data_IF_232475514452
#
_entry.id   IF_232475514452
#
_cell.length_a   1.000
_cell.length_b   1.000
_cell.length_c   1.000
_cell.angle_alpha   90.00
_cell.angle_beta   90.00
_cell.angle_gamma   90.00
#
_symmetry.space_group_name_H-M   'P 1'
#
loop_
_entity.id
_entity.type
_entity.pdbx_description
1 polymer ?
#
# COMPACT_ATOMS: atom_id res chain seq x y z
N UNK A 1 -25.03 -9.81 21.11
CA UNK A 1 -24.01 -11.10 20.84
C UNK A 1 -24.16 -11.50 19.70
N UNK A 2 -23.98 -10.73 18.62
CA UNK A 2 -24.24 -11.30 17.03
C UNK A 2 -23.79 -11.00 16.32
N UNK A 3 -22.68 -12.14 15.52
CA UNK A 3 -21.94 -11.68 14.84
C UNK A 3 -22.17 -11.69 13.21
N UNK A 4 -21.76 -10.92 12.37
CA UNK A 4 -22.18 -10.39 11.21
C UNK A 4 -21.29 -11.41 10.36
N UNK A 5 -21.69 -12.64 9.67
CA UNK A 5 -20.77 -12.84 8.81
C UNK A 5 -21.01 -12.34 7.74
N UNK A 6 -19.83 -12.36 6.94
CA UNK A 6 -19.61 -12.37 5.86
C UNK A 6 -20.03 -13.38 4.82
N UNK A 7 -21.07 -12.67 3.60
CA UNK A 7 -21.27 -13.52 2.70
C UNK A 7 -20.40 -13.44 1.51
N UNK A 8 -19.39 -14.70 1.36
CA UNK A 8 -18.59 -14.92 -0.04
C UNK A 8 -19.60 -15.55 -0.77
N UNK A 9 -20.22 -15.40 -1.81
CA UNK A 9 -20.51 -16.63 -2.77
C UNK A 9 -20.00 -15.66 -4.12
N UNK A 10 -19.45 -16.65 -4.93
CA UNK A 10 -18.74 -16.44 -6.23
C UNK A 10 -19.05 -18.04 -6.27
N UNK A 11 -19.78 -18.66 -7.50
CA UNK A 11 -20.04 -19.70 -7.90
C UNK A 11 -18.53 -20.53 -8.41
N UNK A 12 -18.95 -21.94 -7.49
CA UNK A 12 -17.67 -22.70 -7.71
C UNK A 12 -18.33 -23.33 -9.51
N UNK A 13 -17.68 -23.66 -10.30
CA UNK A 13 -17.35 -24.51 -11.32
C UNK A 13 -16.69 -25.70 -11.24
N UNK A 14 -16.82 -26.47 -10.83
CA UNK A 14 -16.24 -27.64 -10.52
C UNK A 14 -16.22 -28.66 -11.95
N UNK A 15 -14.86 -29.18 -12.52
CA UNK A 15 -15.09 -30.37 -13.07
C UNK A 15 -14.77 -30.34 -14.72
N UNK A 16 -13.37 -30.66 -15.15
CA UNK A 16 -13.88 -32.43 -16.04
C UNK A 16 -12.34 -32.73 -15.66
N UNK A 17 -12.61 -33.84 -15.16
CA UNK A 17 -11.35 -34.54 -14.68
C UNK A 17 -11.25 -35.69 -16.01
N UNK A 18 -10.41 -36.26 -16.67
CA UNK A 18 -10.35 -36.99 -18.13
C UNK A 18 -9.59 -38.28 -17.89
N UNK A 19 -9.92 -39.11 -17.26
CA UNK A 19 -9.10 -40.22 -16.72
C UNK A 19 -7.83 -41.08 -17.90
N UNK A 20 -7.04 -41.53 -17.83
CA UNK A 20 -6.06 -41.59 -18.40
C UNK A 20 -6.36 -43.04 -19.20
N UNK A 21 -6.23 -43.26 -20.45
CA UNK A 21 -6.12 -44.71 -21.14
C UNK A 21 -4.66 -44.57 -21.89
N UNK A 22 -3.99 -45.75 -21.77
CA UNK A 22 -2.57 -45.97 -21.68
C UNK A 22 -2.85 -45.89 -23.56
N UNK A 23 -1.19 -45.56 -24.58
CA UNK A 23 -0.87 -46.40 -25.19
C UNK A 23 0.64 -46.37 -25.49
N UNK A 24 1.34 -47.43 -25.38
CA UNK A 24 2.98 -47.58 -25.75
C UNK A 24 3.37 -46.90 -26.64
N UNK A 25 4.21 -46.78 -26.55
CA UNK A 25 5.27 -46.81 -28.08
C UNK A 25 6.57 -45.95 -27.35
N UNK A 26 7.32 -47.02 -27.52
CA UNK A 26 8.83 -46.88 -27.30
C UNK A 26 9.76 -46.56 -28.62
N UNK A 27 11.09 -45.66 -28.46
CA UNK A 27 12.06 -45.45 -29.06
C UNK A 27 12.75 -44.20 -29.09
N UNK A 28 13.74 -44.22 -28.93
CA UNK A 28 15.25 -44.52 -28.00
C UNK A 28 15.83 -43.11 -27.17
N UNK A 29 16.53 -42.98 -26.90
CA UNK A 29 17.45 -42.30 -26.17
C UNK A 29 18.77 -42.15 -26.66
N UNK A 30 19.04 -41.30 -27.43
CA UNK A 30 20.19 -40.83 -27.55
C UNK A 30 21.23 -39.48 -27.47
N UNK A 31 22.15 -39.38 -26.86
CA UNK A 31 23.16 -38.67 -26.26
C UNK A 31 23.98 -37.50 -27.43
N UNK A 32 22.99 -36.54 -27.19
CA UNK A 32 23.97 -35.85 -27.89
C UNK A 32 24.30 -34.12 -27.32
N UNK A 33 25.58 -33.89 -26.10
CA UNK A 33 25.94 -33.06 -25.23
C UNK A 33 26.41 -32.06 -26.65
N UNK A 34 25.76 -31.08 -26.63
CA UNK A 34 26.59 -29.85 -26.82
C UNK A 34 25.67 -28.62 -26.45
N UNK A 35 26.72 -27.15 -26.17
CA UNK A 35 26.32 -25.87 -25.86
C UNK A 35 25.78 -25.97 -24.77
N UNK A 36 26.25 -25.33 -23.38
CA UNK A 36 26.14 -24.52 -22.02
C UNK A 36 26.66 -23.45 -23.10
N UNK A 37 25.67 -22.63 -23.30
CA UNK A 37 26.56 -21.25 -23.32
C UNK A 37 24.93 -20.67 -24.07
N UNK A 38 24.04 -19.33 -23.40
CA UNK A 38 23.37 -18.43 -24.26
C UNK A 38 22.16 -18.36 -23.21
N UNK A 39 21.66 -17.85 -22.22
CA UNK A 39 21.96 -16.78 -21.97
C UNK A 39 21.40 -15.88 -20.65
N UNK A 40 22.01 -15.63 -19.91
CA UNK A 40 21.37 -14.54 -18.73
C UNK A 40 20.91 -13.23 -19.64
N UNK A 41 20.34 -12.71 -20.02
CA UNK A 41 20.32 -11.49 -20.49
C UNK A 41 18.68 -10.84 -20.22
N UNK A 42 18.62 -10.61 -18.79
CA UNK A 42 17.33 -10.11 -18.07
C UNK A 42 17.41 -8.64 -18.85
N UNK A 43 17.61 -8.55 -20.06
CA UNK A 43 16.52 -7.23 -20.28
C UNK A 43 15.31 -7.02 -20.23
N UNK A 44 14.96 -5.76 -19.22
CA UNK A 44 13.97 -5.06 -19.34
C UNK A 44 12.77 -4.63 -20.01
N UNK A 45 12.65 -5.60 -21.42
CA UNK A 45 11.95 -5.18 -22.37
C UNK A 45 10.52 -4.98 -21.83
N UNK A 46 10.51 -3.57 -21.73
CA UNK A 46 9.56 -2.24 -22.22
C UNK A 46 8.31 -3.22 -23.03
N UNK A 47 7.85 -4.57 -22.98
CA UNK A 47 7.30 -4.47 -23.90
C UNK A 47 5.60 -3.52 -23.98
N UNK A 48 6.02 -3.70 -25.27
CA UNK A 48 4.20 -2.80 -24.98
C UNK A 48 3.16 -4.00 -25.60
N UNK A 49 2.88 -4.66 -23.82
CA UNK A 49 1.48 -5.68 -24.23
C UNK A 49 0.32 -5.17 -24.29
N UNK A 50 -0.12 -5.08 -25.76
CA UNK A 50 -1.24 -4.61 -26.18
C UNK A 50 -2.09 -6.28 -25.68
N UNK A 51 -1.88 -6.29 -25.05
CA UNK A 51 -3.31 -7.25 -24.35
C UNK A 51 -4.20 -6.03 -23.93
N UNK A 52 -5.44 -5.92 -25.26
CA UNK A 52 -6.52 -5.73 -24.70
C UNK A 52 -7.44 -5.43 -24.02
N UNK A 53 -6.97 -4.98 -22.90
CA UNK A 53 -7.24 -5.12 -21.33
C UNK A 53 -9.06 -4.39 -21.66
N UNK A 54 -10.13 -5.16 -21.15
CA UNK A 54 -11.49 -4.15 -20.82
C UNK A 54 -11.28 -2.82 -20.03
N UNK A 55 -11.54 -2.21 -20.77
CA UNK A 55 -11.46 -0.49 -20.58
C UNK A 55 -12.15 -0.85 -19.26
N UNK A 56 -11.29 0.42 -18.11
CA UNK A 56 -11.97 0.40 -16.79
C UNK A 56 -13.34 1.34 -16.52
N UNK A 57 -14.24 0.70 -16.79
CA UNK A 57 -15.78 1.64 -16.62
C UNK A 57 -15.91 2.06 -15.35
N UNK A 58 -16.12 3.84 -15.27
CA UNK A 58 -16.44 4.40 -14.34
C UNK A 58 -17.61 4.11 -13.85
N UNK A 59 -17.69 4.32 -12.29
CA UNK A 59 -19.34 3.55 -11.73
C UNK A 59 -19.82 5.37 -11.40
N UNK A 60 -20.77 5.62 -12.63
CA UNK A 60 -21.43 6.93 -12.81
C UNK A 60 -22.06 7.41 -10.78
N UNK A 61 -22.57 6.45 -10.07
CA UNK A 61 -22.96 6.70 -8.78
C UNK A 61 -21.82 7.10 -7.91
N UNK A 62 -21.42 6.40 -7.96
CA UNK A 62 -19.94 6.76 -6.91
C UNK A 62 -19.43 7.78 -7.47
N UNK A 63 -19.02 8.45 -9.24
CA UNK A 63 -18.65 9.30 -9.25
C UNK A 63 -18.96 10.42 -9.20
N UNK A 64 -20.99 10.42 -9.33
CA UNK A 64 -21.85 11.24 -8.55
C UNK A 64 -21.28 12.18 -7.52
N UNK A 65 -21.43 11.04 -6.59
CA UNK A 65 -21.59 10.89 -4.74
C UNK A 65 -20.28 11.89 -4.49
N UNK A 66 -19.27 11.60 -5.38
CA UNK A 66 -17.78 12.24 -5.46
C UNK A 66 -18.04 13.59 -5.39
N UNK A 67 -18.47 14.01 -7.07
CA UNK A 67 -18.34 15.24 -7.73
C UNK A 67 -19.18 16.21 -6.16
N UNK A 68 -20.52 15.89 -5.95
CA UNK A 68 -21.17 16.39 -5.08
C UNK A 68 -20.29 16.85 -4.05
N UNK A 69 -20.03 16.06 -3.01
CA UNK A 69 -18.92 15.88 -1.95
C UNK A 69 -17.37 16.60 -1.91
N UNK A 70 -17.01 16.25 -2.86
CA UNK A 70 -15.57 16.77 -2.98
C UNK A 70 -16.03 17.90 -3.86
N UNK A 71 -16.16 18.79 -4.59
CA UNK A 71 -16.64 20.13 -4.86
C UNK A 71 -16.71 20.77 -3.93
N UNK A 72 -17.67 20.61 -3.05
CA UNK A 72 -18.19 20.86 -1.17
C UNK A 72 -16.94 21.08 -0.70
N UNK A 73 -15.50 20.30 -0.41
CA UNK A 73 -14.87 20.25 0.59
C UNK A 73 -13.30 20.36 0.04
N UNK A 74 -13.16 20.12 -1.68
CA UNK A 74 -12.22 21.31 -2.03
C UNK A 74 -12.03 22.01 -3.31
N UNK A 75 -13.15 21.72 -3.10
CA UNK A 75 -13.40 23.03 -4.94
C UNK A 75 -12.80 22.82 -6.00
N UNK A 76 -11.94 23.45 -6.72
CA UNK A 76 -10.93 23.76 -7.72
C UNK A 76 -9.94 22.35 -7.55
N UNK A 77 -9.75 22.20 -6.55
CA UNK A 77 -9.05 21.10 -6.12
C UNK A 77 -9.02 19.54 -6.57
N UNK A 78 -10.73 19.70 -6.28
CA UNK A 78 -11.37 18.04 -6.65
C UNK A 78 -11.48 18.05 -8.28
N UNK A 79 -11.67 19.38 -8.43
CA UNK A 79 -11.86 19.02 -10.37
C UNK A 79 -10.28 18.53 -11.00
N UNK A 80 -9.60 19.21 -10.58
CA UNK A 80 -8.20 19.31 -11.26
C UNK A 80 -7.66 17.40 -11.12
N UNK A 81 -8.10 17.03 -9.96
CA UNK A 81 -7.31 15.64 -9.18
C UNK A 81 -8.74 14.96 -10.09
N UNK A 82 -9.87 15.11 -9.92
CA UNK A 82 -10.56 14.04 -11.03
C UNK A 82 -10.08 13.68 -12.02
N UNK A 83 -10.01 14.57 -13.16
CA UNK A 83 -9.62 14.42 -14.46
C UNK A 83 -8.66 13.60 -14.38
N UNK A 84 -7.54 13.39 -12.97
CA UNK A 84 -6.93 12.47 -13.16
C UNK A 84 -6.60 10.91 -12.47
N UNK A 85 -8.12 10.90 -11.96
CA UNK A 85 -8.41 9.92 -11.28
C UNK A 85 -9.06 8.95 -12.78
N UNK A 86 -10.13 9.95 -13.51
CA UNK A 86 -10.50 9.38 -14.61
C UNK A 86 -9.72 8.78 -15.73
N UNK A 87 -8.36 9.24 -15.89
CA UNK A 87 -7.46 8.74 -16.89
C UNK A 87 -7.11 7.79 -16.15
N UNK A 88 -6.77 6.65 -16.41
CA UNK A 88 -6.03 5.42 -16.00
C UNK A 88 -4.67 5.32 -16.40
N UNK A 89 -4.79 6.08 -18.11
CA UNK A 89 -3.41 6.03 -18.53
C UNK A 89 -2.59 7.04 -18.34
N UNK A 90 -2.56 8.12 -17.09
CA UNK A 90 -2.06 9.16 -17.06
C UNK A 90 -1.06 8.83 -15.56
N UNK A 91 -1.31 7.40 -15.24
CA UNK A 91 -1.22 6.69 -13.51
C UNK A 91 0.38 6.57 -13.77
N UNK A 92 1.09 7.47 -12.84
CA UNK A 92 2.22 7.23 -12.23
C UNK A 92 2.37 5.90 -10.99
N UNK A 93 3.88 4.83 -11.49
CA UNK A 93 3.57 3.48 -10.67
C UNK A 93 5.47 4.09 -9.79
N UNK A 94 5.75 3.97 -8.79
CA UNK A 94 6.87 3.70 -7.78
C UNK A 94 7.29 2.46 -8.02
N UNK A 95 8.69 2.27 -8.21
CA UNK A 95 9.48 0.67 -8.41
C UNK A 95 10.27 0.61 -7.07
N UNK A 96 9.60 0.22 -6.24
CA UNK A 96 10.16 0.27 -4.61
C UNK A 96 11.41 -1.10 -5.48
N UNK A 97 12.39 -1.06 -5.03
CA UNK A 97 13.80 -2.17 -4.83
C UNK A 97 13.35 -3.30 -3.73
N UNK A 98 13.64 -4.11 -3.82
CA UNK A 98 13.90 -4.90 -2.66
C UNK A 98 15.44 -5.61 -2.58
N UNK A 99 15.64 -4.81 -1.08
CA UNK A 99 16.88 -4.55 -0.90
C UNK A 99 17.42 -6.33 -0.47
N UNK A 100 16.76 -7.35 -0.10
CA UNK A 100 16.84 -8.15 0.11
C UNK A 100 16.81 -9.45 -1.33
N UNK A 101 17.21 -8.66 -2.30
CA UNK A 101 17.06 -9.23 -4.00
C UNK A 101 18.27 -8.50 -4.58
N UNK A 102 19.02 -9.30 -5.55
CA UNK A 102 20.03 -9.08 -6.05
C UNK A 102 19.34 -7.65 -7.19
N UNK A 103 19.40 -6.67 -7.17
CA UNK A 103 18.68 -5.25 -8.40
C UNK A 103 19.73 -4.78 -9.57
N UNK A 104 21.21 -4.99 -9.10
CA UNK A 104 22.38 -4.28 -9.84
C UNK A 104 21.48 -3.71 -11.14
N UNK A 105 21.35 -4.90 -11.97
CA UNK A 105 20.91 -4.72 -13.14
C UNK A 105 19.88 -4.00 -13.72
N UNK A 106 18.76 -4.20 -12.76
CA UNK A 106 17.14 -3.26 -13.25
C UNK A 106 17.44 -1.62 -12.70
N UNK A 107 18.30 -1.71 -11.59
CA UNK A 107 18.56 -0.10 -11.00
C UNK A 107 19.19 0.37 -12.18
N UNK A 108 20.48 0.00 -12.54
CA UNK A 108 20.63 0.77 -13.86
C UNK A 108 20.40 0.86 -14.72
N UNK A 109 19.57 -0.32 -15.73
CA UNK A 109 18.66 -0.58 -16.67
C UNK A 109 17.46 0.89 -16.16
N UNK A 110 16.60 1.28 -15.42
CA UNK A 110 15.90 1.97 -14.82
C UNK A 110 15.90 3.49 -14.89
N UNK A 111 17.36 3.49 -14.77
CA UNK A 111 17.71 5.04 -14.01
C UNK A 111 18.28 4.95 -15.86
N UNK A 112 18.73 4.28 -16.78
CA UNK A 112 19.30 4.80 -17.74
C UNK A 112 17.81 4.50 -18.46
N UNK A 113 16.62 4.38 -18.17
CA UNK A 113 15.11 4.56 -18.39
C UNK A 113 14.81 5.45 -18.19
N UNK A 114 15.55 6.79 -17.71
CA UNK A 114 14.97 7.97 -17.55
C UNK A 114 13.82 7.81 -15.78
N UNK A 115 14.00 6.87 -15.21
CA UNK A 115 14.37 6.52 -13.80
C UNK A 115 14.76 7.30 -12.58
N UNK A 116 14.51 8.21 -11.61
CA UNK A 116 15.21 8.75 -11.10
C UNK A 116 14.61 8.44 -9.64
N UNK A 117 15.68 8.68 -8.43
CA UNK A 117 14.87 8.31 -6.75
C UNK A 117 13.95 9.12 -6.60
N UNK A 118 12.98 8.64 -6.03
CA UNK A 118 12.03 9.56 -5.39
C UNK A 118 12.86 10.20 -3.84
N UNK A 119 13.62 9.74 -3.50
CA UNK A 119 14.12 10.25 -1.89
C UNK A 119 15.42 10.96 -2.72
N UNK A 120 15.84 11.80 -2.13
CA UNK A 120 17.56 12.21 -1.98
C UNK A 120 18.45 11.54 -1.77
N UNK A 121 19.62 11.34 -1.91
CA UNK A 121 20.63 10.48 -1.87
C UNK A 121 21.08 10.35 -0.46
N UNK A 122 21.72 9.34 0.25
CA UNK A 122 21.84 8.95 1.30
C UNK A 122 23.25 9.96 2.71
N UNK A 123 23.64 11.28 1.58
CA UNK A 123 24.01 12.24 1.95
C UNK A 123 23.83 13.33 2.86
N UNK A 124 22.62 13.39 2.75
CA UNK A 124 21.62 14.40 3.71
C UNK A 124 21.87 13.48 4.96
N UNK A 125 22.06 14.03 6.09
CA UNK A 125 22.45 13.95 7.98
C UNK A 125 21.26 13.19 7.78
N UNK A 126 19.90 13.44 7.35
CA UNK A 126 18.86 13.27 7.60
C UNK A 126 18.14 12.04 6.78
N UNK A 127 18.84 11.57 6.38
CA UNK A 127 18.64 10.24 5.35
C UNK A 127 18.57 9.00 6.42
N UNK A 128 17.42 8.90 7.53
CA UNK A 128 17.22 7.88 8.35
C UNK A 128 16.62 6.62 7.74
N UNK A 129 16.15 6.34 6.57
CA UNK A 129 15.66 5.37 5.43
C UNK A 129 16.83 4.94 4.46
N UNK A 130 17.80 5.30 5.15
CA UNK A 130 19.30 4.43 4.52
C UNK A 130 19.15 3.52 3.29
N UNK A 131 18.00 2.27 3.20
CA UNK A 131 17.89 1.68 2.80
C UNK A 131 16.61 1.67 1.80
N UNK A 132 15.57 2.78 1.76
CA UNK A 132 14.64 2.41 1.04
C UNK A 132 15.17 3.28 -0.46
N UNK A 133 15.02 2.29 -1.43
CA UNK A 133 15.38 2.75 -2.96
C UNK A 133 13.84 3.04 -3.62
N UNK A 134 12.86 3.54 -3.54
CA UNK A 134 11.91 4.29 -4.27
C UNK A 134 12.63 4.63 -6.00
N UNK A 135 12.44 4.42 -6.98
CA UNK A 135 12.53 5.00 -8.31
C UNK A 135 11.20 5.17 -8.80
N UNK A 136 10.93 6.66 -9.35
CA UNK A 136 9.71 7.13 -9.92
C UNK A 136 10.03 7.42 -11.69
N UNK A 137 9.19 7.44 -12.62
CA UNK A 137 9.41 8.21 -13.73
C UNK A 137 8.26 9.57 -13.81
N UNK A 138 8.43 10.57 -14.86
CA UNK A 138 8.01 11.65 -14.56
C UNK A 138 6.79 11.64 -15.81
N UNK A 139 6.88 10.47 -17.14
CA UNK A 139 5.83 9.98 -17.62
C UNK A 139 5.12 8.72 -16.60
N UNK A 140 3.88 8.52 -17.78
CA UNK A 140 3.63 7.15 -17.00
C UNK A 140 3.61 6.04 -17.60
N UNK A 141 4.62 5.60 -16.95
CA UNK A 141 5.47 4.45 -17.53
C UNK A 141 5.23 3.14 -16.79
N UNK A 142 4.87 1.90 -16.85
CA UNK A 142 4.67 0.63 -16.47
C UNK A 142 5.26 -0.50 -16.70
N UNK A 143 6.17 -0.90 -15.88
CA UNK A 143 6.75 -2.16 -15.75
C UNK A 143 6.05 -2.98 -15.55
N UNK A 144 6.64 -4.16 -15.86
CA UNK A 144 5.92 -5.56 -15.99
C UNK A 144 6.08 -6.28 -14.47
N UNK A 145 4.50 -7.19 -14.50
CA UNK A 145 4.39 -7.70 -12.86
C UNK A 145 5.35 -8.37 -12.63
N UNK A 146 6.49 -8.74 -11.86
CA UNK A 146 6.85 -10.16 -11.37
C UNK A 146 6.11 -11.18 -10.85
N UNK A 147 5.86 -12.22 -11.24
CA UNK A 147 5.08 -13.48 -10.99
C UNK A 147 6.01 -14.07 -9.43
N UNK A 148 5.11 -14.64 -8.62
CA UNK A 148 5.63 -15.25 -7.58
C UNK A 148 6.28 -16.81 -8.12
N UNK A 149 7.19 -17.08 -7.62
CA UNK A 149 8.42 -18.47 -7.89
C UNK A 149 9.27 -18.33 -6.22
N UNK A 150 8.62 -19.97 -5.79
CA UNK A 150 9.16 -20.11 -4.97
C UNK A 150 10.55 -20.37 -5.09
N UNK A 151 10.95 -20.01 -4.12
CA UNK A 151 13.02 -20.15 -3.55
C UNK A 151 13.27 -18.68 -4.30
N UNK A 152 12.70 -17.73 -4.70
CA UNK A 152 12.98 -16.64 -5.50
C UNK A 152 12.28 -15.37 -5.08
N UNK A 153 13.03 -13.86 -4.68
CA UNK A 153 12.47 -13.09 -4.33
C UNK A 153 12.57 -12.16 -5.32
N UNK A 154 11.27 -11.59 -5.73
CA UNK A 154 10.91 -10.55 -6.67
C UNK A 154 11.54 -9.03 -6.59
N UNK A 155 12.52 -8.57 -7.57
CA UNK A 155 13.05 -7.52 -7.52
C UNK A 155 12.70 -6.11 -7.18
N UNK A 156 11.76 -6.30 -7.17
CA UNK A 156 10.75 -4.97 -6.94
C UNK A 156 9.29 -4.51 -7.12
N UNK A 157 8.58 -4.06 -6.08
CA UNK A 157 6.86 -3.76 -5.78
C UNK A 157 6.52 -2.54 -6.15
N UNK A 158 5.59 -2.51 -7.28
CA UNK A 158 4.93 -1.51 -7.78
C UNK A 158 3.69 -1.20 -7.23
N UNK A 159 3.97 0.30 -7.17
CA UNK A 159 2.91 0.72 -5.76
C UNK A 159 2.45 2.36 -6.39
N UNK A 160 1.59 2.78 -5.54
CA UNK A 160 1.23 4.63 -5.98
C UNK A 160 2.58 5.37 -4.82
N UNK A 161 3.34 6.15 -5.09
CA UNK A 161 4.57 6.48 -4.71
C UNK A 161 4.11 7.00 -3.13
N UNK A 162 3.26 8.19 -3.30
CA UNK A 162 2.82 8.56 -1.57
C UNK A 162 2.23 7.53 -1.05
N UNK A 163 1.41 6.38 -0.84
CA UNK A 163 2.37 5.25 0.33
C UNK A 163 3.38 5.18 0.87
N UNK A 164 4.41 5.56 0.13
CA UNK A 164 5.54 5.52 1.26
C UNK A 164 5.57 6.82 2.44
N UNK A 165 4.56 7.32 2.09
CA UNK A 165 4.34 9.10 2.97
C UNK A 165 4.39 8.12 4.08
N UNK A 166 2.87 7.48 4.70
CA UNK A 166 3.25 7.14 5.86
C UNK A 166 3.95 6.10 6.73
N UNK A 167 4.82 5.36 5.93
CA UNK A 167 6.44 4.62 6.24
C UNK A 167 6.85 5.20 6.73
N UNK A 168 7.43 6.45 6.27
CA UNK A 168 8.55 7.49 6.28
C UNK A 168 8.12 8.03 6.76
N UNK A 169 6.55 8.71 7.90
CA UNK A 169 6.37 9.12 8.39
C UNK A 169 6.72 8.23 9.93
N UNK A 170 6.10 7.45 9.98
CA UNK A 170 6.45 6.31 11.46
C UNK A 170 8.07 6.46 11.58
N UNK A 171 8.54 6.55 10.57
CA UNK A 171 10.46 6.75 10.73
C UNK A 171 11.09 5.68 11.74
N UNK A 172 10.45 3.96 11.22
CA UNK A 172 11.24 2.95 12.37
C UNK A 172 12.71 3.01 12.12
N UNK A 173 13.00 2.62 13.47
CA UNK A 173 14.36 2.39 13.51
C UNK A 173 14.95 0.79 14.04
N UNK A 174 16.01 0.40 13.99
CA UNK A 174 16.38 -0.88 13.78
C UNK A 174 16.21 -0.86 15.17
N UNK A 175 15.78 -2.54 15.28
CA UNK A 175 15.28 -2.96 16.65
C UNK A 175 13.65 -2.60 17.22
N UNK A 176 13.14 -1.47 16.77
CA UNK A 176 12.10 -1.21 17.48
C UNK A 176 10.89 -2.92 16.86
N UNK A 177 9.70 -2.69 17.54
CA UNK A 177 8.27 -3.21 17.32
C UNK A 177 7.33 -2.39 17.22
N UNK A 178 7.13 -2.94 15.90
CA UNK A 178 6.59 -2.28 14.57
C UNK A 178 4.79 -2.78 14.51
N UNK A 179 3.41 -2.39 14.32
CA UNK A 179 2.34 -2.94 14.49
C UNK A 179 2.03 -2.35 12.77
N UNK A 180 2.04 -3.11 12.04
CA UNK A 180 0.99 -3.11 10.82
C UNK A 180 -0.35 -3.60 10.86
N UNK A 181 -1.59 -2.54 11.56
CA UNK A 181 -3.00 -2.95 12.00
C UNK A 181 -3.44 -3.33 10.86
N UNK A 182 -3.42 -2.87 9.40
CA UNK A 182 -4.53 -3.21 7.83
C UNK A 182 -3.63 -3.08 7.13
N UNK A 183 -2.26 -4.40 7.79
CA UNK A 183 -1.53 -5.04 6.60
C UNK A 183 -1.74 -5.03 4.84
N UNK A 184 -2.65 -5.81 4.59
CA UNK A 184 -2.89 -6.01 3.49
C UNK A 184 -3.33 -5.12 2.45
N UNK A 185 -2.87 -5.51 0.67
CA UNK A 185 -2.26 -6.26 0.97
C UNK A 185 -0.93 -6.65 0.59
N UNK A 186 0.17 -5.93 2.12
CA UNK A 186 1.43 -6.24 2.50
C UNK A 186 2.38 -4.56 1.90
N UNK A 187 1.71 -3.62 0.82
CA UNK A 187 3.00 -2.90 0.53
C UNK A 187 3.74 -2.13 1.08
N UNK A 188 2.92 -1.49 2.00
CA UNK A 188 3.75 -1.13 3.63
C UNK A 188 4.42 -1.30 4.19
N UNK A 189 3.87 -2.98 4.67
CA UNK A 189 4.62 -3.40 5.38
C UNK A 189 5.81 -4.31 5.01
N UNK A 190 5.87 -4.70 3.65
CA UNK A 190 7.07 -4.88 2.55
C UNK A 190 8.15 -3.41 2.48
N UNK A 191 7.60 -2.24 2.42
CA UNK A 191 8.22 -0.67 2.72
C UNK A 191 9.08 -0.51 3.94
N UNK A 192 8.24 -1.30 5.12
CA UNK A 192 9.10 -0.54 6.52
C UNK A 192 10.47 -1.46 6.34
N UNK A 193 10.15 -3.17 6.03
CA UNK A 193 11.57 -3.73 5.94
C UNK A 193 12.58 -3.89 4.76
N UNK A 194 11.83 -2.47 4.16
CA UNK A 194 13.16 -1.75 3.35
C UNK A 194 13.53 -0.61 4.08
N UNK A 195 12.66 0.00 4.95
CA UNK A 195 13.60 1.57 5.49
C UNK A 195 14.53 1.23 7.08
N UNK A 196 13.88 -0.10 7.38
CA UNK A 196 14.82 -0.65 8.75
C UNK A 196 14.84 -2.14 8.92
N UNK A 197 15.47 -2.76 9.75
CA UNK A 197 15.78 -3.89 10.63
C UNK A 197 15.03 -3.87 11.58
N UNK A 198 13.60 -3.91 11.62
CA UNK A 198 12.33 -3.99 13.34
C UNK A 198 13.17 -5.42 13.85
N UNK A 199 13.16 -5.25 15.15
CA UNK A 199 13.22 -6.85 16.16
C UNK A 199 11.68 -7.79 16.08
N UNK A 200 10.13 -7.00 15.27
CA UNK A 200 9.50 -7.44 15.66
C UNK A 200 8.33 -6.43 14.41
N UNK A 201 8.40 -7.42 13.34
CA UNK A 201 6.47 -6.37 12.44
C UNK A 201 5.62 -7.51 12.47
N UNK A 202 4.47 -6.84 12.96
CA UNK A 202 3.18 -7.75 13.05
C UNK A 202 2.68 -6.92 11.95
N UNK A 203 2.41 -7.97 11.05
CA UNK A 203 1.00 -7.73 9.76
C UNK A 203 -0.21 -7.79 10.61
N UNK A 204 -0.83 -7.42 10.86
CA UNK A 204 -2.27 -7.89 10.85
C UNK A 204 -3.59 -7.47 9.55
N UNK A 205 -4.40 -8.67 9.44
CA UNK A 205 -5.34 -8.38 8.30
C UNK A 205 -7.07 -9.05 9.10
N UNK A 206 -7.69 -8.27 9.09
CA UNK A 206 -8.75 -8.98 9.69
C UNK A 206 -9.94 -9.49 8.25
N UNK A 207 -9.88 -9.23 7.16
CA UNK A 207 -10.54 -9.94 5.54
C UNK A 207 -9.50 -11.36 5.62
N UNK A 208 -10.52 -12.17 5.40
CA UNK A 208 -9.63 -13.80 5.36
C UNK A 208 -8.86 -13.64 3.93
N UNK A 209 -9.78 -12.76 2.91
CA UNK A 209 -9.00 -13.01 1.35
C UNK A 209 -7.72 -12.54 1.15
N UNK A 210 -8.21 -11.36 1.85
CA UNK A 210 -6.79 -10.03 1.62
C UNK A 210 -5.39 -10.65 2.61
N UNK A 211 -5.84 -11.45 3.57
CA UNK A 211 -5.20 -11.98 4.31
C UNK A 211 -3.88 -12.98 3.59
N UNK A 212 -4.51 -13.66 2.79
CA UNK A 212 -4.04 -14.60 1.74
C UNK A 212 -3.39 -13.73 0.81
N UNK A 213 -3.47 -12.74 0.18
CA UNK A 213 -2.70 -11.84 -0.41
C UNK A 213 -1.62 -11.25 0.28
N UNK A 214 -1.83 -10.81 1.17
CA UNK A 214 -0.73 -10.33 2.31
C UNK A 214 0.21 -11.60 2.66
N UNK A 215 0.20 -13.02 3.04
CA UNK A 215 1.02 -13.50 3.41
C UNK A 215 1.75 -14.04 1.82
N UNK A 216 1.14 -14.21 0.33
CA UNK A 216 1.49 -14.37 -0.43
C UNK A 216 2.15 -13.02 -1.11
N UNK A 217 2.29 -11.92 -0.53
CA UNK A 217 2.74 -10.83 -0.99
C UNK A 217 4.81 -10.77 0.23
N UNK A 218 4.28 -11.23 1.52
CA UNK A 218 5.05 -11.66 2.41
C UNK A 218 6.45 -12.84 1.82
N UNK A 219 5.71 -13.78 1.37
CA UNK A 219 6.82 -15.07 0.87
C UNK A 219 7.12 -14.72 -0.60
N UNK A 220 6.31 -13.55 -1.11
CA UNK A 220 7.35 -13.05 -2.84
C UNK A 220 8.46 -12.16 -3.00
N UNK A 221 8.50 -11.27 -1.08
CA UNK A 221 9.39 -10.51 -1.22
C UNK A 221 10.52 -10.36 0.30
N UNK A 222 9.75 -11.32 0.88
CA UNK A 222 10.61 -11.12 2.17
C UNK A 222 11.75 -12.91 2.58
N UNK A 223 12.98 -12.65 2.56
CA UNK A 223 13.74 -13.96 3.05
C UNK A 223 13.30 -14.80 3.79
N UNK A 224 12.72 -15.84 3.84
CA UNK A 224 12.73 -17.02 5.04
C UNK A 224 13.11 -16.87 6.33
N UNK A 225 14.90 -15.94 6.36
CA UNK A 225 15.46 -16.10 7.67
C UNK A 225 15.02 -14.65 8.35
N UNK A 226 13.79 -13.65 7.83
CA UNK A 226 13.79 -13.03 8.74
C UNK A 226 12.11 -13.78 9.11
N UNK A 227 12.15 -15.00 9.19
CA UNK A 227 11.12 -15.66 9.92
C UNK A 227 10.61 -14.84 11.40
N UNK A 228 11.43 -14.92 12.15
CA UNK A 228 11.24 -14.59 13.46
C UNK A 228 11.49 -13.29 13.78
N UNK A 229 11.26 -12.60 13.05
CA UNK A 229 11.18 -10.97 12.94
C UNK A 229 9.51 -10.43 12.54
N UNK A 230 8.93 -11.07 11.66
CA UNK A 230 7.69 -11.48 11.32
C UNK A 230 6.41 -12.27 11.79
N UNK A 231 5.47 -11.32 12.18
CA UNK A 231 3.99 -11.94 12.70
C UNK A 231 3.13 -11.55 12.09
N UNK A 232 2.38 -12.76 11.86
CA UNK A 232 1.15 -12.54 10.26
C UNK A 232 -0.12 -12.71 11.05
N UNK A 233 -1.16 -12.09 11.16
CA UNK A 233 -2.40 -12.61 12.11
C UNK A 233 -3.57 -12.39 11.28
N UNK A 234 -4.86 -12.69 11.44
CA UNK A 234 -6.09 -12.80 11.21
C UNK A 234 -7.12 -12.51 12.33
N UNK A 235 -6.93 -11.56 12.79
CA UNK A 235 -7.29 -11.05 13.91
C UNK A 235 -7.93 -9.88 13.44
N UNK A 236 -9.54 -9.13 14.50
CA UNK A 236 -10.19 -7.98 14.48
C UNK A 236 -9.48 -6.88 15.26
N UNK A 237 -8.86 -5.67 14.30
CA UNK A 237 -7.43 -5.25 14.28
C UNK A 237 -8.03 -4.01 15.75
N UNK A 238 -9.17 -4.15 15.90
CA UNK A 238 -9.93 -2.89 16.78
C UNK A 238 -9.40 -3.92 18.30
N UNK A 239 -9.44 -4.91 18.64
CA UNK A 239 -9.27 -5.83 20.15
C UNK A 239 -7.66 -5.90 20.23
N UNK A 240 -6.38 -5.80 19.30
CA UNK A 240 -5.76 -5.85 19.25
C UNK A 240 -5.07 -4.95 20.37
N UNK A 241 -5.39 -3.52 20.77
CA UNK A 241 -4.99 -2.77 21.85
C UNK A 241 -5.05 -3.44 23.33
N UNK A 242 -6.21 -4.34 23.22
CA UNK A 242 -6.71 -5.04 24.55
C UNK A 242 -5.91 -6.26 24.58
N UNK A 243 -5.21 -7.05 23.67
CA UNK A 243 -4.87 -7.95 23.59
C UNK A 243 -2.54 -7.97 23.95
N UNK A 244 -2.71 -7.03 23.11
CA UNK A 244 -0.83 -6.39 23.28
C UNK A 244 -0.93 -5.53 23.57
N UNK A 245 -1.46 -4.53 24.87
CA UNK A 245 -1.01 -3.62 25.34
C UNK A 245 0.01 -2.85 25.37
N UNK A 246 0.34 -1.78 25.52
CA UNK A 246 1.96 -0.79 25.07
C UNK A 246 2.93 -1.94 24.51
N UNK A 247 2.89 -2.76 23.94
CA UNK A 247 4.03 -3.67 22.73
C UNK A 247 4.75 -3.34 22.04
N UNK A 248 3.97 -2.65 21.20
CA UNK A 248 4.83 -1.58 19.85
C UNK A 248 5.55 -0.46 20.38
N UNK A 249 6.31 -0.11 19.58
CA UNK A 249 6.91 1.16 19.56
C UNK A 249 6.27 2.03 18.60
N UNK A 250 6.07 1.69 17.75
CA UNK A 250 5.62 2.33 16.22
C UNK A 250 4.49 1.37 15.96
N UNK A 251 2.81 2.32 15.47
CA UNK A 251 1.97 1.42 15.55
C UNK A 251 1.35 2.32 13.57
N UNK A 252 1.17 1.74 12.91
CA UNK A 252 0.74 1.79 11.51
C UNK A 252 -0.47 1.56 11.07
N UNK A 253 -1.63 2.41 11.14
CA UNK A 253 -3.30 2.62 10.95
C UNK A 253 -3.32 2.78 9.69
N UNK A 254 -3.12 2.32 8.38
CA UNK A 254 -3.74 2.25 7.00
C UNK A 254 -5.27 1.91 7.35
N UNK A 255 -5.85 2.92 7.52
CA UNK A 255 -7.21 2.44 7.80
C UNK A 255 -7.92 1.93 6.21
N UNK A 256 -8.71 1.31 6.58
CA UNK A 256 -9.49 0.53 5.44
C UNK A 256 -11.11 2.09 5.73
N UNK A 257 -10.38 2.27 4.21
CA UNK A 257 -11.43 3.57 3.76
C UNK A 257 -12.10 3.54 2.00
N UNK A 258 -12.42 4.87 1.96
CA UNK A 258 -13.42 4.65 0.71
C UNK A 258 -12.59 4.06 -0.84
N UNK A 259 -11.51 4.30 -0.44
CA UNK A 259 -10.26 4.10 -1.32
C UNK A 259 -10.52 4.53 -2.84
N UNK A 260 -10.65 5.87 -3.31
CA UNK A 260 -11.87 6.52 -4.03
C UNK A 260 -10.96 6.19 -5.85
N UNK A 261 -9.74 5.84 -5.71
CA UNK A 261 -9.23 5.62 -6.69
C UNK A 261 -9.54 4.58 -7.50
N UNK A 262 -9.63 3.43 -6.28
CA UNK A 262 -10.23 1.87 -6.91
C UNK A 262 -12.10 2.00 -6.75
N UNK A 263 -12.48 2.76 -6.16
CA UNK A 263 -14.45 2.82 -6.26
C UNK A 263 -14.73 3.45 -6.94
N UNK A 264 -13.89 4.48 -7.77
CA UNK A 264 -14.22 4.87 -9.15
C UNK A 264 -14.55 4.22 -10.35
N UNK A 265 -14.22 3.08 -10.29
CA UNK A 265 -13.75 1.82 -11.06
C UNK A 265 -14.54 0.65 -10.36
N UNK A 266 -15.44 0.36 -9.53
CA UNK A 266 -16.59 -0.22 -9.12
C UNK A 266 -17.09 -1.27 -10.25
N UNK A 267 -17.47 -2.66 -10.10
CA UNK A 267 -17.55 -3.57 -11.28
C UNK A 267 -18.91 -3.57 -11.56
N UNK A 268 -19.52 -2.13 -11.30
CA UNK A 268 -21.03 -1.82 -11.58
C UNK A 268 -22.15 -1.18 -10.75
N UNK A 269 -23.21 -0.80 -11.22
CA UNK A 269 -23.73 0.38 -10.36
C UNK A 269 -23.98 -0.07 -8.57
N UNK A 270 -24.44 -1.27 -8.81
CA UNK A 270 -25.22 -1.63 -7.74
C UNK A 270 -23.78 -2.17 -6.26
N UNK A 271 -22.78 -2.24 -6.88
CA UNK A 271 -21.50 -2.65 -5.83
C UNK A 271 -20.99 -1.13 -5.50
N UNK A 272 -21.43 -0.27 -6.20
CA UNK A 272 -20.87 1.21 -6.30
C UNK A 272 -21.80 2.29 -5.08
N UNK A 273 -23.20 1.56 -5.17
CA UNK A 273 -24.40 1.74 -4.72
C UNK A 273 -24.12 1.53 -3.16
N UNK A 274 -23.66 -0.21 -2.86
CA UNK A 274 -23.40 -0.69 -1.58
C UNK A 274 -22.46 0.14 -1.13
N UNK A 275 -21.14 -0.06 -1.52
CA UNK A 275 -19.76 0.81 -1.53
C UNK A 275 -20.37 2.21 -0.47
N UNK A 276 -21.04 3.28 -1.16
CA UNK A 276 -21.33 4.26 -0.69
C UNK A 276 -22.42 4.25 1.03
N UNK A 277 -23.25 3.12 0.28
CA UNK A 277 -24.08 2.93 1.90
C UNK A 277 -23.31 2.53 2.97
N UNK A 278 -22.00 1.81 2.95
CA UNK A 278 -21.33 1.43 4.11
C UNK A 278 -20.31 2.49 4.23
N UNK A 279 -19.94 3.67 3.28
CA UNK A 279 -18.93 4.57 3.30
C UNK A 279 -19.32 5.39 5.00
N UNK A 280 -20.75 5.90 5.35
CA UNK A 280 -20.64 6.24 6.28
C UNK A 280 -20.51 5.98 7.74
N UNK A 281 -20.06 3.98 8.04
CA UNK A 281 -19.82 3.48 8.87
C UNK A 281 -18.18 3.74 8.94
N UNK A 282 -17.21 4.38 7.88
CA UNK A 282 -15.75 3.94 7.99
C UNK A 282 -15.18 5.20 9.09
N UNK A 283 -15.86 6.26 9.37
CA UNK A 283 -15.08 6.74 10.31
C UNK A 283 -15.10 6.35 11.61
N UNK A 284 -16.18 5.65 12.06
CA UNK A 284 -16.43 5.30 13.00
C UNK A 284 -15.28 3.93 13.34
N UNK A 285 -15.51 3.45 12.20
CA UNK A 285 -14.52 2.17 12.19
C UNK A 285 -13.28 2.44 12.22
N UNK A 286 -12.47 3.51 12.10
CA UNK A 286 -11.23 4.26 11.70
C UNK A 286 -10.88 4.72 12.78
N UNK A 287 -11.47 5.33 13.85
CA UNK A 287 -11.46 5.82 15.27
C UNK A 287 -11.18 4.28 16.19
N UNK A 288 -12.34 3.54 15.89
CA UNK A 288 -12.07 2.28 16.49
C UNK A 288 -11.06 1.73 16.41
N UNK A 289 -10.34 1.40 15.27
CA UNK A 289 -8.98 1.13 14.93
C UNK A 289 -7.56 1.59 15.57
N UNK A 290 -8.00 3.49 15.48
CA UNK A 290 -7.07 4.07 16.40
C UNK A 290 -6.93 4.25 17.65
N UNK A 291 -8.20 3.88 18.45
CA UNK A 291 -7.94 3.89 20.03
C UNK A 291 -7.24 2.30 20.46
N UNK A 292 -7.81 1.08 19.40
CA UNK A 292 -6.75 0.16 19.95
C UNK A 292 -5.51 0.23 19.22
N UNK A 293 -4.90 1.44 18.25
CA UNK A 293 -3.70 1.33 18.07
C UNK A 293 -2.70 2.40 19.45
N UNK A 294 -3.12 2.86 19.18
CA UNK A 294 -2.78 3.53 20.66
C UNK A 294 -3.48 2.76 22.53
N UNK A 295 -3.73 2.23 22.50
CA UNK A 295 -4.00 1.47 23.57
C UNK A 295 -2.75 0.27 23.29
N UNK A 296 -2.47 -0.37 21.60
CA UNK A 296 -0.99 -1.42 21.55
C UNK A 296 0.43 -0.66 21.38
N UNK A 297 0.03 0.79 21.43
CA UNK A 297 1.69 1.13 21.07
C UNK A 297 2.25 1.47 22.83
N UNK A 298 3.42 1.83 23.47
CA UNK A 298 3.87 2.20 24.53
C UNK A 298 3.79 3.70 24.34
N UNK A 299 3.80 3.85 25.85
CA UNK A 299 4.14 5.44 26.27
C UNK A 299 5.18 5.66 25.33
N UNK A 300 5.15 7.37 24.75
CA UNK A 300 5.88 7.81 24.22
C UNK A 300 5.86 7.38 22.69
N UNK A 301 5.28 6.28 22.52
CA UNK A 301 5.24 5.76 20.95
C UNK A 301 4.26 6.41 20.00
N UNK A 302 4.87 6.02 19.10
CA UNK A 302 4.28 6.57 17.37
C UNK A 302 3.66 5.61 16.80
N UNK A 303 2.05 6.33 16.40
CA UNK A 303 0.96 6.32 15.19
C UNK A 303 0.87 6.49 14.18
N UNK A 304 1.14 6.58 13.41
CA UNK A 304 0.81 7.14 11.87
C UNK A 304 -0.49 6.58 11.62
N UNK A 305 -1.50 7.55 11.54
CA UNK A 305 -2.53 6.90 10.60
C UNK A 305 -2.85 7.37 9.33
N UNK A 306 -3.32 6.54 8.16
CA UNK A 306 -3.37 7.17 6.84
C UNK A 306 -4.41 6.14 6.02
N UNK A 307 -4.65 7.24 5.03
CA UNK A 307 -5.99 6.71 3.67
C UNK A 307 -5.66 6.90 2.67
N UNK A 308 -6.28 6.27 2.11
CA UNK A 308 -5.81 6.29 0.17
C UNK A 308 -7.57 7.14 -0.44
N UNK A 309 -7.95 8.16 0.45
CA UNK A 309 -9.63 8.88 0.31
C UNK A 309 -9.32 10.63 0.45
N UNK A 310 -9.62 11.05 0.18
CA UNK A 310 -10.07 12.45 0.27
C UNK A 310 -11.05 13.36 1.26
N UNK A 311 -11.95 12.06 1.57
CA UNK A 311 -13.03 12.43 2.43
C UNK A 311 -12.16 12.68 3.75
N UNK A 312 -12.29 14.57 4.11
CA UNK A 312 -12.67 15.39 5.65
C UNK A 312 -13.30 14.24 6.55
N UNK A 313 -14.57 13.39 6.22
CA UNK A 313 -15.01 12.56 7.29
C UNK A 313 -14.38 11.58 7.78
N UNK A 314 -13.50 11.20 6.75
CA UNK A 314 -12.75 9.62 7.20
C UNK A 314 -11.23 10.43 7.38
N UNK A 315 -10.79 11.44 7.35
CA UNK A 315 -9.87 12.45 7.96
C UNK A 315 -9.73 13.52 9.17
N UNK A 316 -9.55 14.27 8.75
CA UNK A 316 -9.24 15.78 9.79
C UNK A 316 -10.58 15.16 10.89
N UNK A 317 -11.61 14.40 10.53
CA UNK A 317 -13.55 14.62 11.61
C UNK A 317 -12.64 13.23 12.41
N UNK A 318 -12.11 12.60 11.59
CA UNK A 318 -11.49 11.20 12.70
C UNK A 318 -10.49 11.32 13.93
N UNK A 319 -9.86 12.56 13.39
CA UNK A 319 -8.60 13.23 14.02
C UNK A 319 -9.45 14.22 15.14
N UNK A 320 -10.44 14.69 14.79
CA UNK A 320 -10.94 15.59 15.79
C UNK A 320 -11.99 14.63 16.65
N UNK A 321 -12.48 14.03 16.27
CA UNK A 321 -13.66 13.06 17.31
C UNK A 321 -12.41 12.02 17.86
N UNK A 322 -11.15 11.68 17.87
CA UNK A 322 -10.16 11.11 18.74
C UNK A 322 -9.93 12.04 19.24
N UNK A 323 -9.20 13.29 19.29
CA UNK A 323 -8.88 13.82 20.20
C UNK A 323 -9.72 14.94 21.27
N UNK A 324 -10.66 15.27 21.12
CA UNK A 324 -11.47 15.66 21.61
C UNK A 324 -12.48 14.54 22.59
N UNK A 325 -11.79 13.17 22.98
CA UNK A 325 -12.09 11.99 23.27
C UNK A 325 -11.28 11.74 23.93
N UNK A 326 -10.15 11.56 23.71
CA UNK A 326 -8.45 11.28 24.52
C UNK A 326 -7.74 11.81 25.09
N UNK A 327 -7.36 11.49 26.65
CA UNK A 327 -6.65 12.09 27.06
C UNK A 327 -5.34 11.62 26.87
N UNK A 328 -4.16 12.26 26.92
CA UNK A 328 -2.61 12.02 26.94
C UNK A 328 -2.77 11.18 25.37
N UNK A 329 -3.15 12.01 24.61
CA UNK A 329 -2.59 11.96 22.76
C UNK A 329 -2.28 12.63 22.18
N UNK A 330 -1.68 13.43 21.77
CA UNK A 330 -0.92 14.53 21.18
C UNK A 330 -0.70 14.30 19.59
N UNK A 331 -0.92 15.44 18.50
CA UNK A 331 -0.94 15.31 16.66
C UNK A 331 0.51 15.60 16.83
N UNK A 332 1.14 14.44 16.14
CA UNK A 332 2.73 15.06 16.00
C UNK A 332 2.73 15.93 14.44
N UNK A 333 3.63 16.63 14.38
CA UNK A 333 3.66 17.30 13.35
C UNK A 333 4.93 16.57 12.36
N UNK A 334 4.64 16.28 10.82
CA UNK A 334 5.70 15.21 10.11
C UNK A 334 7.16 16.35 9.95
N UNK A 335 7.74 15.95 9.95
CA UNK A 335 9.30 16.95 9.71
C UNK A 335 9.18 17.33 8.77
N UNK A 336 9.18 18.70 8.59
CA UNK A 336 9.27 19.69 7.33
C UNK A 336 10.01 19.44 5.30
N UNK A 337 11.44 18.88 6.65
CA UNK A 337 12.60 18.62 5.70
C UNK A 337 11.68 17.27 4.72
N UNK A 338 10.97 15.92 5.61
CA UNK A 338 10.49 15.34 4.90
C UNK A 338 9.13 15.77 3.86
N UNK A 339 8.68 16.60 4.20
CA UNK A 339 7.70 17.03 3.19
C UNK A 339 7.79 18.24 2.14
N UNK A 340 9.18 19.04 2.38
CA UNK A 340 10.16 20.33 1.57
C UNK A 340 10.12 19.03 0.46
N UNK A 341 11.03 17.93 0.86
CA UNK A 341 12.11 16.97 0.22
C UNK A 341 11.05 16.44 -1.21
N UNK A 342 9.62 16.15 -0.55
CA UNK A 342 8.56 15.31 -1.12
C UNK A 342 7.71 16.24 -2.17
N UNK A 343 8.00 17.48 -1.84
CA UNK A 343 7.13 18.19 -2.27
C UNK A 343 7.38 18.61 -3.66
N UNK A 344 8.38 18.48 -4.60
CA UNK A 344 8.91 18.19 -5.64
C UNK A 344 7.61 17.24 -6.48
N UNK A 345 7.73 15.78 -6.10
CA UNK A 345 6.90 15.27 -6.60
C UNK A 345 5.93 14.74 -6.42
N UNK A 346 4.79 15.05 -4.69
CA UNK A 346 3.59 15.36 -4.54
C UNK A 346 3.06 16.94 -4.77
N UNK A 347 1.92 16.92 -5.20
CA UNK A 347 1.17 17.97 -4.48
C UNK A 347 0.47 17.85 -3.46
N UNK A 348 0.65 18.73 -2.26
CA UNK A 348 0.15 18.44 -0.81
C UNK A 348 -1.48 19.57 -0.92
N UNK A 349 -2.45 19.48 -0.78
CA UNK A 349 -3.56 20.03 -0.12
C UNK A 349 -3.10 20.38 0.87
N UNK A 350 -4.09 22.38 0.70
CA UNK A 350 -4.17 23.07 1.90
C UNK A 350 -5.40 22.60 2.92
N UNK A 351 -5.08 21.64 3.91
CA UNK A 351 -6.10 21.41 5.00
C UNK A 351 -6.63 22.38 5.62
N UNK A 352 -7.98 22.51 5.87
CA UNK A 352 -8.68 23.38 7.07
C UNK A 352 -9.44 22.36 8.09
N UNK A 353 -9.47 22.30 9.09
CA UNK A 353 -8.30 22.55 9.91
C UNK A 353 -6.83 22.25 9.56
N UNK A 354 -5.72 22.44 9.33
CA UNK A 354 -4.60 21.75 8.88
C UNK A 354 -4.23 20.75 9.52
N UNK A 355 -4.79 19.32 10.18
CA UNK A 355 -4.48 18.44 10.62
C UNK A 355 -4.35 17.40 10.18
N UNK A 356 -2.76 17.11 9.99
CA UNK A 356 -2.32 16.23 8.86
C UNK A 356 -2.33 16.62 7.42
N UNK A 357 -1.73 15.94 6.67
CA UNK A 357 -1.39 16.11 5.51
C UNK A 357 -1.70 15.66 4.18
N UNK A 358 -2.87 15.72 3.33
CA UNK A 358 -3.30 15.16 1.95
C UNK A 358 -2.20 14.92 0.36
N UNK A 359 -1.51 14.18 0.30
CA UNK A 359 -1.23 14.21 -1.09
C UNK A 359 -2.49 13.73 -2.00
N UNK A 360 -2.42 15.06 -3.22
CA UNK A 360 -3.96 14.67 -4.26
C UNK A 360 -2.98 14.59 -5.69
N UNK A 361 -3.88 13.75 -6.14
CA UNK A 361 -3.63 13.26 -8.03
C UNK A 361 -3.77 15.08 -8.60
N UNK A 362 -2.15 15.47 -9.00
CA UNK A 362 -2.70 16.24 -9.88
C UNK A 362 -1.37 15.97 -11.61
N UNK A 363 -2.02 16.89 -12.72
CA UNK A 363 -1.23 16.21 -13.62
C UNK A 363 0.52 16.70 -13.81
N UNK A 364 0.86 15.41 -14.33
CA UNK A 364 2.53 15.94 -13.75
C UNK A 364 2.81 14.55 -13.03
N UNK A 365 1.65 14.80 -11.74
CA UNK A 365 2.19 14.24 -9.97
C UNK A 365 1.09 13.54 -9.65
N UNK A 366 0.67 12.26 -10.64
CA UNK A 366 -0.96 11.67 -10.30
C UNK A 366 -1.02 10.41 -8.89
N UNK A 367 0.18 10.88 -7.97
CA UNK A 367 0.14 10.10 -6.62
C UNK A 367 -1.02 10.73 -5.86
N UNK A 368 -1.53 9.41 -5.18
CA UNK A 368 -2.35 9.83 -3.99
C UNK A 368 -3.27 9.39 -4.45
N UNK A 369 -4.64 9.66 -3.98
CA UNK A 369 -4.64 10.31 -2.56
C UNK A 369 -4.11 9.56 -1.58
N UNK A 370 -3.73 10.54 -0.74
CA UNK A 370 -3.00 9.87 0.79
C UNK A 370 -3.11 10.88 1.92
N UNK A 371 -3.74 10.70 2.89
CA UNK A 371 -3.80 11.14 4.06
C UNK A 371 -2.70 10.38 4.84
N UNK A 372 -2.08 11.59 5.65
CA UNK A 372 -1.34 11.03 6.49
C UNK A 372 -1.51 11.56 8.03
N UNK A 373 -1.08 11.30 9.30
CA UNK A 373 -1.46 12.29 10.36
C UNK A 373 -0.66 11.24 11.41
N UNK A 374 0.37 11.84 11.93
CA UNK A 374 1.25 11.82 13.07
C UNK A 374 0.29 12.19 14.88
N UNK A 375 0.39 10.43 15.58
CA UNK A 375 0.01 10.63 16.95
C UNK A 375 1.22 10.51 17.68
N UNK A 376 1.48 10.53 19.13
CA UNK A 376 2.19 10.35 20.26
C UNK A 376 1.37 9.88 21.53
N UNK A 377 1.41 8.91 21.83
CA UNK A 377 0.88 8.69 23.26
C UNK A 377 1.73 9.03 24.32
N UNK A 378 1.36 10.29 24.81
CA UNK A 378 2.08 10.77 26.09
C UNK A 378 2.41 10.02 27.42
N UNK A 379 1.08 8.62 27.95
CA UNK A 379 1.38 8.39 28.88
C UNK A 379 0.52 6.75 28.58
#
# INVERSE_FOLDING_TARGET
>A
MLSLKWFSKTNVFTGCCCIIKGCSGSVPVSFQLNRISRGLHTGLCVQEETRRRTERKVCESVLQHFNTQYTEELGELWLSSREVLLNPQCWQYGVLLNRFSDHVDIEADLKSSGYYSLLSPPDSPFSRSQHLQCLVHKEAARLPKQRHRDGWLKQYYLLNAASLLPVLALAVRDGEKVLDLCSAPGGKAFAVLQTANPALLHCNEVDKSRYMWLMKTLQSYVPRALGDTLSVTNEDGRDIGNQKPGMFDKVLVDAPCSNDRSWLFSAGAQQGELRLRERSKLPQLQKQLLCSALAAVRPGGLVVYSTCTFSRAENQAVMEALLSSSQGVELVELEEELIGSLSAHFKFARLQPPVGHLVVPEQGRTWGPMYVCGLRRRS
#
